data_IF_700220896782
#
_entry.id   IF_700220896782
#
_cell.length_a   1.000
_cell.length_b   1.000
_cell.length_c   1.000
_cell.angle_alpha   90.00
_cell.angle_beta   90.00
_cell.angle_gamma   90.00
#
_symmetry.space_group_name_H-M   'P 1'
#
loop_
_entity.id
_entity.type
_entity.pdbx_description
1 polymer ?
#
# COMPACT_ATOMS: atom_id res chain seq x y z
N UNK A 1 -0.46 -10.75 -27.90
CA UNK A 1 -1.45 -9.99 -25.63
C UNK A 1 -0.30 -9.33 -25.35
N UNK A 2 -0.91 -8.22 -24.53
CA UNK A 2 0.03 -7.27 -23.93
C UNK A 2 0.61 -7.58 -22.97
N UNK A 3 1.68 -7.68 -22.23
CA UNK A 3 2.41 -8.07 -21.42
C UNK A 3 2.45 -7.37 -20.49
N UNK A 4 1.64 -7.26 -19.31
CA UNK A 4 1.65 -6.31 -17.86
C UNK A 4 2.00 -7.13 -16.48
N UNK A 5 2.57 -5.92 -16.08
CA UNK A 5 3.96 -6.66 -14.85
C UNK A 5 3.76 -5.75 -13.71
N UNK A 6 3.51 -6.15 -12.84
CA UNK A 6 3.04 -5.17 -11.23
C UNK A 6 4.46 -5.57 -10.55
N UNK A 7 5.29 -4.85 -10.26
CA UNK A 7 6.39 -4.60 -9.48
C UNK A 7 5.68 -3.89 -8.22
N UNK A 8 6.34 -5.08 -7.28
CA UNK A 8 5.96 -4.59 -5.57
C UNK A 8 6.64 -5.12 -4.53
N UNK A 9 6.88 -4.54 -3.57
CA UNK A 9 7.67 -5.51 -2.25
C UNK A 9 7.15 -6.51 -2.27
N UNK A 10 6.09 -7.09 -1.40
CA UNK A 10 5.04 -8.26 -1.56
C UNK A 10 3.57 -7.97 -1.95
N UNK A 11 2.74 -9.25 -2.32
CA UNK A 11 1.41 -9.53 -2.93
C UNK A 11 0.39 -9.26 -1.44
N UNK A 12 -0.27 -8.63 -1.45
CA UNK A 12 -1.05 -8.82 -0.13
C UNK A 12 -2.65 -8.12 -0.56
N UNK A 13 -3.38 -8.65 0.41
CA UNK A 13 -5.06 -8.83 0.53
C UNK A 13 -5.16 -7.52 -0.10
N UNK A 14 -4.69 -6.32 -0.29
CA UNK A 14 -5.35 -5.21 -0.59
C UNK A 14 -5.39 -5.15 -1.95
N UNK A 15 -4.25 -6.31 -3.09
CA UNK A 15 -4.02 -6.44 -4.22
C UNK A 15 -4.29 -7.72 -4.55
N UNK A 16 -4.66 -8.36 -3.88
CA UNK A 16 -4.95 -10.27 -4.42
C UNK A 16 -5.92 -9.69 -5.73
N UNK A 17 -7.96 -8.98 -5.35
CA UNK A 17 -8.21 -8.83 -5.88
C UNK A 17 -8.23 -8.38 -7.20
N UNK A 18 -7.44 -7.16 -7.22
CA UNK A 18 -6.88 -6.38 -8.52
C UNK A 18 -6.08 -7.61 -8.83
N UNK A 19 -5.17 -8.65 -9.26
CA UNK A 19 -4.09 -9.33 -9.38
C UNK A 19 -5.10 -10.39 -9.96
N UNK A 20 -6.01 -11.15 -9.26
CA UNK A 20 -6.66 -11.75 -9.74
C UNK A 20 -7.96 -11.41 -11.17
N UNK A 21 -8.12 -10.17 -10.98
CA UNK A 21 -8.92 -9.61 -12.50
C UNK A 21 -7.98 -9.39 -13.67
N UNK A 22 -6.61 -8.55 -13.16
CA UNK A 22 -5.76 -9.22 -14.42
C UNK A 22 -5.41 -10.06 -15.29
N UNK A 23 -4.82 -11.02 -14.11
CA UNK A 23 -4.53 -12.42 -13.90
C UNK A 23 -5.86 -13.07 -15.69
N UNK A 24 -6.98 -12.84 -14.98
CA UNK A 24 -8.31 -13.59 -16.20
C UNK A 24 -8.77 -12.23 -16.88
N UNK A 25 -8.30 -11.28 -17.63
CA UNK A 25 -8.40 -10.42 -17.80
C UNK A 25 -7.15 -10.37 -19.33
N UNK A 26 -6.05 -10.68 -19.05
CA UNK A 26 -4.90 -11.02 -19.46
C UNK A 26 -4.42 -12.25 -19.60
N UNK A 27 -5.46 -13.21 -19.35
CA UNK A 27 -5.34 -14.67 -20.11
C UNK A 27 -3.56 -14.93 -19.62
N UNK A 28 -2.77 -14.97 -18.60
CA UNK A 28 -1.00 -15.21 -18.84
C UNK A 28 -0.60 -14.42 -19.15
N UNK A 29 -0.73 -13.30 -19.64
CA UNK A 29 0.01 -12.16 -19.82
C UNK A 29 -0.12 -10.82 -18.90
N UNK A 30 -0.31 -11.20 -17.61
CA UNK A 30 -0.12 -10.54 -16.27
C UNK A 30 1.05 -11.11 -15.45
N UNK A 31 2.06 -10.59 -14.59
CA UNK A 31 2.64 -11.22 -13.31
C UNK A 31 3.10 -9.94 -12.31
N UNK A 32 2.94 -10.59 -11.06
CA UNK A 32 3.21 -9.86 -10.21
C UNK A 32 4.61 -10.39 -9.80
N UNK A 33 5.32 -8.92 -9.78
CA UNK A 33 6.97 -9.51 -9.21
C UNK A 33 7.01 -8.74 -8.12
N UNK A 34 7.39 -9.75 -7.17
CA UNK A 34 7.26 -9.50 -5.96
C UNK A 34 8.80 -9.50 -5.33
N UNK A 35 9.50 -8.15 -4.82
CA UNK A 35 10.71 -7.99 -4.51
C UNK A 35 11.29 -8.33 -3.10
N UNK A 36 10.50 -8.39 -2.26
CA UNK A 36 11.07 -8.40 -0.82
C UNK A 36 10.03 -10.38 -0.46
N UNK A 37 10.55 -11.03 0.92
CA UNK A 37 9.76 -11.83 1.34
C UNK A 37 8.50 -10.83 2.03
N UNK A 38 7.41 -11.40 2.33
CA UNK A 38 7.13 -10.79 3.30
C UNK A 38 7.42 -10.73 4.75
N UNK A 39 6.95 -9.58 5.53
CA UNK A 39 7.55 -9.43 6.74
C UNK A 39 6.70 -10.23 7.57
N UNK A 40 8.13 -11.30 8.60
CA UNK A 40 7.71 -12.42 9.98
C UNK A 40 6.72 -11.29 10.48
N UNK A 41 6.89 -9.94 11.22
CA UNK A 41 5.75 -9.58 11.62
C UNK A 41 4.68 -9.91 11.22
N UNK A 42 4.23 -9.37 9.81
CA UNK A 42 2.76 -9.65 9.07
C UNK A 42 2.45 -10.68 9.54
N UNK A 43 3.63 -12.15 8.89
CA UNK A 43 3.14 -13.33 8.74
C UNK A 43 2.58 -13.53 10.50
N UNK A 44 3.33 -13.25 11.40
CA UNK A 44 2.72 -13.30 13.25
C UNK A 44 1.27 -12.63 12.94
N UNK A 45 0.57 -11.97 12.35
CA UNK A 45 -0.17 -11.02 12.28
C UNK A 45 -1.47 -11.79 11.75
N UNK A 46 -1.15 -12.91 10.71
CA UNK A 46 -2.20 -13.96 10.26
C UNK A 46 -1.88 -13.32 8.66
N UNK A 47 -1.40 -12.87 8.13
CA UNK A 47 -0.96 -12.80 6.48
C UNK A 47 -0.81 -13.96 6.35
N UNK A 48 -0.98 -14.36 5.43
CA UNK A 48 -0.61 -15.58 4.13
C UNK A 48 0.66 -15.46 3.34
N UNK A 49 0.85 -15.93 3.30
CA UNK A 49 1.88 -16.24 1.56
C UNK A 49 0.74 -17.15 1.18
N UNK A 50 0.32 -17.14 -0.20
CA UNK A 50 -0.61 -17.75 -0.97
C UNK A 50 0.25 -17.76 -2.42
N UNK A 51 0.62 -19.05 -3.14
CA UNK A 51 0.71 -19.12 -4.40
C UNK A 51 0.04 -18.82 -5.45
N UNK A 52 0.24 -18.10 -6.14
CA UNK A 52 -0.47 -17.45 -7.22
C UNK A 52 0.25 -18.26 -8.85
N UNK A 53 -0.90 -18.12 -9.61
CA UNK A 53 -0.27 -18.85 -11.15
C UNK A 53 0.54 -17.19 -11.48
N UNK A 54 0.48 -15.86 -11.47
CA UNK A 54 0.80 -14.81 -12.09
C UNK A 54 1.80 -14.18 -10.84
N UNK A 55 2.55 -15.03 -9.88
CA UNK A 55 3.17 -14.58 -8.66
C UNK A 55 4.65 -15.13 -9.29
N UNK A 56 5.84 -14.25 -9.16
CA UNK A 56 6.93 -14.40 -9.24
C UNK A 56 7.98 -13.73 -8.48
N UNK A 57 8.62 -14.64 -7.37
CA UNK A 57 9.64 -13.70 -6.30
C UNK A 57 10.95 -13.64 -7.31
N UNK A 58 11.11 -12.36 -7.11
CA UNK A 58 12.62 -11.46 -7.48
C UNK A 58 13.57 -12.15 -6.69
N UNK A 59 13.48 -12.15 -5.21
CA UNK A 59 14.39 -12.79 -4.34
C UNK A 59 15.31 -14.04 -4.63
N UNK A 60 14.22 -15.29 -5.32
CA UNK A 60 15.09 -16.71 -5.98
C UNK A 60 14.77 -16.43 -7.69
N UNK A 61 14.34 -15.87 -7.79
CA UNK A 61 14.29 -15.88 -9.37
C UNK A 61 14.33 -14.71 -9.99
N UNK A 62 16.08 -14.26 -9.92
CA UNK A 62 16.23 -12.37 -10.65
C UNK A 62 16.18 -12.12 -11.74
N UNK A 63 16.45 -13.56 -12.43
CA UNK A 63 17.08 -13.10 -14.31
C UNK A 63 15.41 -13.48 -14.55
N UNK A 64 14.33 -14.27 -14.07
CA UNK A 64 13.22 -14.15 -14.68
C UNK A 64 12.63 -13.05 -14.47
N UNK A 65 12.81 -12.19 -13.26
CA UNK A 65 12.46 -10.63 -12.71
C UNK A 65 12.79 -9.60 -13.97
N UNK A 66 14.20 -9.76 -13.92
CA UNK A 66 14.30 -8.87 -15.18
C UNK A 66 13.77 -8.89 -16.44
N UNK A 67 13.89 -10.62 -16.52
CA UNK A 67 13.21 -10.21 -18.27
C UNK A 67 11.90 -10.12 -18.40
N UNK A 68 10.92 -9.86 -17.01
CA UNK A 68 9.37 -10.04 -17.24
C UNK A 68 9.43 -8.34 -17.23
N UNK A 69 10.20 -7.64 -16.51
CA UNK A 69 10.37 -6.24 -17.21
C UNK A 69 10.41 -5.48 -18.26
N UNK A 70 11.77 -6.55 -18.25
CA UNK A 70 12.34 -5.62 -19.82
C UNK A 70 10.96 -5.97 -20.84
N UNK A 71 10.90 -7.41 -20.93
CA UNK A 71 9.70 -7.56 -21.66
C UNK A 71 8.19 -7.22 -21.93
N UNK A 72 7.62 -6.46 -20.38
CA UNK A 72 6.55 -6.16 -20.07
C UNK A 72 6.47 -4.63 -21.59
N UNK A 73 4.98 -4.73 -22.12
CA UNK A 73 4.77 -3.25 -22.69
C UNK A 73 4.13 -2.73 -21.80
N UNK A 74 4.08 -2.63 -20.22
CA UNK A 74 3.16 -1.73 -19.10
C UNK A 74 4.04 -2.70 -18.01
N UNK A 75 4.53 -1.85 -16.99
CA UNK A 75 5.31 -1.88 -15.77
C UNK A 75 4.24 -0.91 -14.98
N UNK A 76 3.43 -1.73 -13.90
CA UNK A 76 3.10 -0.90 -12.66
C UNK A 76 4.03 -0.93 -11.31
N UNK A 77 4.27 0.08 -11.32
CA UNK A 77 5.76 0.17 -10.24
C UNK A 77 4.83 1.04 -8.52
N UNK A 78 5.54 0.45 -7.74
CA UNK A 78 5.52 0.55 -6.49
C UNK A 78 5.18 -0.41 -5.13
N UNK A 79 5.21 0.10 -3.80
CA UNK A 79 5.16 -0.62 -2.80
C UNK A 79 6.83 -1.06 -2.61
N UNK A 80 7.50 -0.40 -3.22
CA UNK A 80 8.93 -0.41 -3.50
C UNK A 80 9.80 0.70 -3.43
N UNK A 81 10.82 1.17 -2.40
CA UNK A 81 11.57 2.24 -2.85
C UNK A 81 12.90 2.12 -3.68
N UNK A 82 13.07 0.71 -4.38
CA UNK A 82 14.06 0.46 -5.49
C UNK A 82 13.71 0.99 -6.37
N UNK A 83 14.12 1.96 -6.75
CA UNK A 83 13.89 2.79 -8.14
C UNK A 83 14.64 1.81 -9.48
N UNK A 84 15.49 0.89 -9.14
CA UNK A 84 16.20 0.16 -9.90
C UNK A 84 15.80 -0.45 -11.09
N UNK A 85 14.34 -0.73 -10.55
CA UNK A 85 13.61 -1.62 -11.44
C UNK A 85 13.22 -1.37 -12.28
N UNK A 86 12.78 -0.06 -12.71
CA UNK A 86 12.60 0.89 -13.98
C UNK A 86 13.58 1.58 -14.32
N UNK A 87 14.36 1.97 -13.54
CA UNK A 87 15.34 2.96 -14.05
C UNK A 87 15.76 3.14 -15.42
N UNK A 88 15.89 1.50 -16.26
CA UNK A 88 16.36 1.57 -17.65
C UNK A 88 15.19 1.69 -18.59
N UNK A 89 14.03 1.21 -18.30
CA UNK A 89 12.67 1.38 -18.84
C UNK A 89 12.32 3.06 -18.56
N UNK A 90 12.87 3.44 -17.92
CA UNK A 90 12.48 5.54 -17.79
C UNK A 90 13.58 6.20 -18.52
N UNK A 91 14.73 5.22 -18.68
CA UNK A 91 15.72 5.90 -19.40
C UNK A 91 15.38 5.92 -20.50
N UNK A 92 14.85 4.13 -21.51
CA UNK A 92 14.45 4.36 -22.75
C UNK A 92 12.88 4.92 -23.45
N UNK A 93 12.19 5.55 -22.02
CA UNK A 93 11.33 5.94 -22.73
C UNK A 93 9.82 4.87 -22.41
N UNK A 94 10.07 3.62 -22.02
CA UNK A 94 8.93 2.76 -22.08
C UNK A 94 7.85 3.30 -21.66
N UNK A 95 6.49 2.87 -21.19
CA UNK A 95 5.44 3.20 -20.63
C UNK A 95 5.76 2.34 -18.94
N UNK A 96 5.50 3.29 -17.59
CA UNK A 96 5.50 2.95 -16.56
C UNK A 96 4.32 3.89 -15.91
N UNK A 97 3.73 2.73 -15.14
CA UNK A 97 2.40 3.80 -14.12
C UNK A 97 3.10 3.70 -13.02
N UNK A 98 3.04 4.28 -11.99
CA UNK A 98 3.67 4.17 -10.83
C UNK A 98 2.11 4.67 -9.78
N UNK A 99 2.26 4.08 -8.86
CA UNK A 99 1.32 4.19 -7.82
C UNK A 99 2.08 4.18 -6.46
N UNK A 100 1.25 5.85 -5.43
CA UNK A 100 2.24 5.98 -4.38
C UNK A 100 0.84 6.30 -3.66
N UNK A 101 1.27 6.33 -2.09
CA UNK A 101 0.58 7.24 -1.16
C UNK A 101 1.27 8.64 -0.60
N UNK A 102 1.01 9.33 -0.08
CA UNK A 102 1.85 10.46 0.31
C UNK A 102 2.53 10.42 0.59
N UNK A 103 3.60 11.28 -0.17
CA UNK A 103 4.94 11.47 0.38
C UNK A 103 5.40 12.20 1.98
N UNK A 104 4.37 12.85 2.27
CA UNK A 104 4.93 13.97 3.53
C UNK A 104 4.08 13.72 4.69
N UNK A 105 3.48 12.12 4.64
CA UNK A 105 2.35 11.93 5.20
C UNK A 105 3.12 11.93 6.79
N UNK A 106 4.02 11.59 7.14
CA UNK A 106 5.01 11.48 8.46
C UNK A 106 5.49 12.88 9.12
N UNK A 107 5.82 14.00 7.71
CA UNK A 107 6.73 15.12 8.19
C UNK A 107 6.54 15.45 6.74
N UNK A 108 5.88 16.45 7.31
CA UNK A 108 5.36 17.70 5.93
C UNK A 108 6.67 18.81 5.26
N UNK A 109 7.86 19.19 6.84
CA UNK A 109 8.76 20.09 6.33
C UNK A 109 9.55 18.80 5.59
N UNK A 110 9.20 18.08 5.34
CA UNK A 110 10.46 16.94 4.23
C UNK A 110 9.85 17.77 2.86
N UNK A 111 8.85 18.42 2.73
CA UNK A 111 8.67 18.93 1.30
C UNK A 111 9.12 20.06 0.79
N UNK A 112 10.28 20.52 1.71
CA UNK A 112 10.82 21.75 1.62
C UNK A 112 12.45 21.63 1.89
N UNK A 113 12.57 20.43 1.86
CA UNK A 113 14.19 19.80 2.33
C UNK A 113 14.79 20.31 1.29
N UNK A 114 15.89 20.60 0.97
CA UNK A 114 16.25 20.82 -0.52
C UNK A 114 16.97 19.34 -1.10
N UNK A 115 17.33 18.51 -0.45
CA UNK A 115 17.85 17.50 -0.47
C UNK A 115 16.61 16.61 -0.58
N UNK A 116 15.82 16.46 -0.68
CA UNK A 116 14.30 16.10 -0.69
C UNK A 116 13.88 16.29 -1.81
N UNK A 117 13.73 17.42 -2.63
CA UNK A 117 13.62 17.85 -3.93
C UNK A 117 14.37 17.95 -4.91
N UNK A 118 15.54 17.41 -4.33
CA UNK A 118 16.88 17.17 -5.60
C UNK A 118 16.37 15.71 -5.79
N UNK A 119 16.48 15.15 -4.10
CA UNK A 119 15.70 13.32 -4.79
C UNK A 119 14.43 13.02 -5.46
N UNK A 120 13.39 14.25 -5.43
CA UNK A 120 11.95 13.99 -6.14
C UNK A 120 12.24 14.35 -7.63
N UNK A 121 13.09 15.50 -7.50
CA UNK A 121 13.68 15.83 -9.09
C UNK A 121 14.02 14.49 -9.77
N UNK A 122 14.80 13.65 -9.49
CA UNK A 122 15.56 12.78 -10.32
C UNK A 122 14.49 11.57 -10.36
N UNK A 123 13.62 11.27 -9.02
CA UNK A 123 12.38 10.23 -9.19
C UNK A 123 11.86 10.39 -10.47
N UNK A 124 11.06 11.60 -10.48
CA UNK A 124 9.93 11.92 -10.65
C UNK A 124 9.90 12.77 -11.83
N UNK A 125 10.49 13.98 -11.82
CA UNK A 125 10.02 15.15 -12.20
C UNK A 125 10.89 15.32 -13.47
N UNK A 126 12.30 14.89 -13.18
CA UNK A 126 13.05 14.63 -15.06
C UNK A 126 12.25 13.82 -15.72
N UNK A 127 11.22 13.13 -15.50
CA UNK A 127 10.63 11.89 -16.41
C UNK A 127 9.29 12.46 -17.28
N UNK A 128 9.05 13.64 -16.70
CA UNK A 128 7.46 14.22 -16.37
C UNK A 128 7.03 14.30 -18.24
N UNK A 129 8.30 14.10 -18.95
CA UNK A 129 7.50 14.81 -20.67
C UNK A 129 7.76 13.00 -20.64
N UNK A 130 7.47 12.11 -20.31
CA UNK A 130 7.98 10.82 -20.78
C UNK A 130 6.61 9.98 -20.80
N UNK A 131 6.65 8.85 -21.11
CA UNK A 131 5.65 7.44 -21.06
C UNK A 131 5.01 7.07 -19.34
N UNK A 132 5.35 7.99 -18.36
CA UNK A 132 4.83 8.06 -16.99
C UNK A 132 3.91 8.45 -16.03
N UNK A 133 2.75 7.58 -15.86
CA UNK A 133 1.76 7.80 -15.38
C UNK A 133 2.11 7.74 -13.60
N UNK A 134 1.57 8.68 -12.55
CA UNK A 134 0.84 8.10 -11.64
C UNK A 134 -0.44 7.72 -11.20
N UNK A 135 -1.10 6.45 -10.19
CA UNK A 135 -1.94 6.51 -9.47
C UNK A 135 -1.75 6.91 -8.39
N UNK A 136 -2.62 7.66 -7.87
CA UNK A 136 -2.93 8.16 -6.67
C UNK A 136 -3.59 7.35 -5.34
N UNK A 137 -2.90 7.34 -4.34
CA UNK A 137 -3.79 6.22 -3.34
C UNK A 137 -3.65 7.03 -2.45
N UNK A 138 -4.95 7.71 -2.71
CA UNK A 138 -5.77 9.32 -1.98
C UNK A 138 -6.16 10.32 -2.38
N UNK A 139 -7.06 11.16 -1.92
CA UNK A 139 -6.63 12.43 -2.52
C UNK A 139 -6.14 13.47 -2.24
N UNK A 140 -5.33 13.56 -1.59
CA UNK A 140 -4.10 14.35 -1.39
C UNK A 140 -2.54 14.28 -2.01
N UNK A 141 -2.49 12.83 -2.15
CA UNK A 141 -1.44 12.34 -2.72
C UNK A 141 -0.91 13.19 -4.36
N UNK A 142 -1.70 14.00 -5.43
CA UNK A 142 -1.68 14.70 -6.07
C UNK A 142 -0.96 16.19 -6.00
N UNK A 143 -1.17 16.81 -4.81
CA UNK A 143 -0.70 17.87 -4.34
C UNK A 143 0.74 17.67 -3.66
N UNK A 144 1.27 16.83 -3.26
CA UNK A 144 2.15 16.29 -2.92
C UNK A 144 3.35 16.42 -4.34
N UNK A 145 2.94 15.84 -5.42
CA UNK A 145 4.01 15.56 -6.73
C UNK A 145 3.70 17.01 -7.18
N UNK A 146 2.73 17.90 -7.33
CA UNK A 146 2.34 19.21 -7.58
C UNK A 146 3.81 19.69 -7.06
N UNK A 147 4.05 19.98 -5.91
CA UNK A 147 5.31 20.92 -5.54
C UNK A 147 6.18 20.57 -6.37
N UNK A 148 6.56 19.07 -7.00
CA UNK A 148 7.66 19.09 -7.60
C UNK A 148 7.59 18.90 -8.73
N UNK A 149 6.55 19.65 -9.46
CA UNK A 149 6.00 19.66 -10.88
C UNK A 149 6.11 18.52 -11.68
N UNK A 150 6.13 17.19 -10.63
CA UNK A 150 5.69 15.60 -11.29
C UNK A 150 4.37 15.19 -12.46
N UNK A 151 4.52 14.38 -13.15
CA UNK A 151 3.25 14.06 -13.86
C UNK A 151 2.17 15.29 -14.02
N UNK A 152 2.44 15.88 -14.91
CA UNK A 152 1.60 16.92 -15.55
C UNK A 152 0.43 16.08 -16.06
N UNK A 153 -0.79 16.06 -15.63
CA UNK A 153 -2.23 15.69 -16.70
C UNK A 153 -2.12 14.33 -16.50
N UNK A 154 -1.19 13.39 -15.53
CA UNK A 154 -0.84 12.20 -15.74
C UNK A 154 -1.01 11.13 -14.26
N UNK A 155 -1.82 12.06 -13.32
CA UNK A 155 -2.42 11.81 -12.16
C UNK A 155 -3.70 11.23 -12.55
N UNK A 156 -4.10 10.02 -11.94
CA UNK A 156 -5.31 9.35 -11.77
C UNK A 156 -5.35 8.89 -10.50
N UNK A 157 -6.93 8.55 -10.41
CA UNK A 157 -7.48 7.77 -9.05
C UNK A 157 -6.89 6.37 -8.79
N UNK A 158 -6.49 6.40 -8.03
CA UNK A 158 -6.26 4.78 -7.22
C UNK A 158 -6.58 4.40 -5.75
N UNK A 159 -6.86 2.70 -5.30
CA UNK A 159 -6.88 2.83 -4.07
C UNK A 159 -6.44 1.65 -3.48
N UNK A 160 -6.91 0.80 -2.75
CA UNK A 160 -6.66 -0.58 -2.45
C UNK A 160 -8.14 -1.12 -2.42
N UNK A 161 -8.22 -2.66 -3.21
CA UNK A 161 -8.69 -3.58 -3.58
C UNK A 161 -9.04 -4.74 -2.59
N UNK A 162 -9.84 -4.65 -1.26
CA UNK A 162 -9.87 -5.32 -0.85
C UNK A 162 -11.17 -6.16 -1.22
N UNK A 163 -10.67 -7.48 -0.70
CA UNK A 163 -12.15 -8.58 -0.98
C UNK A 163 -13.86 -8.04 -0.50
N UNK A 164 -14.47 -7.79 -1.01
CA UNK A 164 -15.75 -7.33 -0.93
C UNK A 164 -16.32 -8.74 -0.40
N UNK A 165 -16.91 -8.62 0.82
CA UNK A 165 -17.96 -9.66 1.80
C UNK A 165 -18.91 -8.49 1.74
N UNK A 166 -19.72 -9.58 1.93
CA UNK A 166 -21.28 -9.30 1.74
C UNK A 166 -22.10 -9.83 2.97
N UNK A 167 -22.65 -9.21 4.15
CA UNK A 167 -22.84 -9.32 5.33
C UNK A 167 -23.75 -9.29 5.52
N UNK A 168 -25.35 -10.57 5.76
CA UNK A 168 -26.56 -10.26 6.48
C UNK A 168 -26.26 -8.89 7.97
N UNK A 169 -27.15 -7.79 7.40
CA UNK A 169 -26.57 -6.57 8.26
C UNK A 169 -27.62 -6.55 9.43
N UNK A 170 -28.87 -7.10 9.48
CA UNK A 170 -29.86 -7.29 10.21
C UNK A 170 -29.33 -8.10 11.07
N UNK A 171 -28.84 -9.55 10.76
CA UNK A 171 -28.15 -10.40 11.70
C UNK A 171 -27.43 -10.44 12.77
N UNK A 172 -26.33 -9.68 12.01
CA UNK A 172 -25.02 -8.57 12.38
C UNK A 172 -25.71 -7.74 13.54
N UNK A 173 -26.61 -6.86 13.47
CA UNK A 173 -27.37 -5.98 14.08
C UNK A 173 -27.76 -6.48 15.49
N UNK A 174 -28.46 -7.53 15.22
CA UNK A 174 -29.01 -8.39 16.21
C UNK A 174 -28.30 -8.96 17.05
N UNK A 175 -27.19 -9.77 16.72
CA UNK A 175 -25.93 -9.93 17.93
C UNK A 175 -24.86 -9.27 18.41
N UNK A 176 -25.61 -7.74 17.88
CA UNK A 176 -24.10 -6.70 19.00
C UNK A 176 -24.60 -6.39 20.08
N UNK A 177 -23.52 -6.51 20.84
CA UNK A 177 -23.72 -5.70 22.75
C UNK A 177 -23.49 -4.14 22.59
N UNK A 178 -24.54 -3.59 22.72
CA UNK A 178 -24.59 -2.11 22.89
C UNK A 178 -23.18 -2.20 23.22
N UNK A 179 -22.82 -0.81 23.55
CA UNK A 179 -22.00 0.00 23.89
C UNK A 179 -20.41 -0.55 23.54
N UNK A 180 -20.34 -1.54 22.97
CA UNK A 180 -19.10 -1.98 22.38
C UNK A 180 -18.26 -0.72 21.53
N UNK A 181 -17.31 -1.01 22.04
CA UNK A 181 -16.17 0.10 21.46
C UNK A 181 -14.66 -1.02 20.83
N UNK A 182 -14.27 -0.72 19.26
CA UNK A 182 -13.70 -1.65 18.91
C UNK A 182 -12.49 -0.59 18.40
N UNK A 183 -11.52 -0.55 18.92
CA UNK A 183 -10.16 -0.56 18.30
C UNK A 183 -9.17 -1.55 17.79
N UNK A 184 -9.05 -1.29 16.55
CA UNK A 184 -7.91 -2.36 15.82
C UNK A 184 -7.31 -1.79 14.72
N UNK A 185 -6.04 -1.98 15.30
CA UNK A 185 -4.64 -1.42 14.48
C UNK A 185 -3.20 -2.22 15.09
N UNK A 186 -2.30 -1.94 14.48
CA UNK A 186 -0.87 -1.99 15.12
C UNK A 186 -0.67 -1.50 16.44
N UNK A 187 -0.52 -1.77 17.85
CA UNK A 187 -0.11 -1.16 18.91
C UNK A 187 1.37 -0.33 18.47
N UNK A 188 1.08 0.75 17.89
CA UNK A 188 2.31 1.79 17.59
C UNK A 188 2.24 3.77 17.64
N UNK A 189 3.15 3.92 17.82
CA UNK A 189 3.48 5.70 18.07
C UNK A 189 1.99 6.40 17.60
N UNK A 190 2.10 6.01 15.89
CA UNK A 190 1.75 6.66 14.82
C UNK A 190 -0.19 6.28 14.82
N UNK A 191 0.00 5.33 15.93
CA UNK A 191 -1.60 4.84 15.79
C UNK A 191 -2.36 5.10 16.83
N UNK A 192 -1.70 5.85 17.90
CA UNK A 192 -2.21 6.13 18.92
C UNK A 192 -3.12 4.90 20.03
N UNK A 193 -2.47 4.09 20.63
CA UNK A 193 -3.19 3.11 20.72
C UNK A 193 -3.87 3.68 22.58
N UNK A 194 -3.02 4.47 22.73
CA UNK A 194 -3.16 5.13 24.32
C UNK A 194 -4.78 6.03 24.01
N UNK A 195 -5.28 6.26 22.63
CA UNK A 195 -6.58 7.22 23.00
C UNK A 195 -7.66 6.79 23.48
N UNK A 196 -7.59 5.41 22.79
CA UNK A 196 -9.10 4.59 23.54
C UNK A 196 -9.43 3.89 24.86
N UNK A 197 -7.60 4.10 25.55
CA UNK A 197 -7.89 3.93 27.15
C UNK A 197 -8.06 4.91 27.66
N UNK A 198 -7.27 6.18 27.43
CA UNK A 198 -7.89 7.70 27.57
C UNK A 198 -9.65 7.65 27.85
N UNK A 199 -10.06 7.22 26.46
CA UNK A 199 -11.72 7.81 26.21
C UNK A 199 -12.14 6.70 27.49
N UNK A 200 -11.86 4.90 27.40
CA UNK A 200 -12.15 4.49 28.14
C UNK A 200 -12.36 4.71 29.68
N UNK A 201 -11.29 5.51 30.28
CA UNK A 201 -11.11 6.11 31.44
C UNK A 201 -12.12 7.32 31.63
N UNK A 202 -12.31 8.34 30.40
CA UNK A 202 -13.57 9.29 30.70
C UNK A 202 -14.97 8.71 30.88
N UNK A 203 -15.30 7.56 30.10
CA UNK A 203 -16.37 7.12 30.21
C UNK A 203 -16.55 6.62 31.72
N UNK A 204 -15.67 5.59 31.98
CA UNK A 204 -15.98 5.55 33.52
C UNK A 204 -16.35 6.09 34.18
N UNK A 205 -15.44 7.21 34.18
CA UNK A 205 -15.39 8.50 35.42
C UNK A 205 -16.72 9.19 35.13
N UNK A 206 -17.53 9.23 34.11
CA UNK A 206 -18.78 9.54 33.84
C UNK A 206 -20.39 8.82 33.90
N UNK A 207 -19.82 7.47 34.74
CA UNK A 207 -20.62 6.26 35.28
C UNK A 207 -21.31 5.56 33.59
N UNK A 208 -20.61 5.90 32.56
CA UNK A 208 -21.02 5.05 31.34
C UNK A 208 -20.86 3.87 31.28
N UNK A 209 -21.63 3.05 31.02
CA UNK A 209 -21.17 1.30 30.96
C UNK A 209 -20.81 1.27 29.30
N UNK A 210 -19.55 0.34 29.20
CA UNK A 210 -19.29 0.57 27.98
C UNK A 210 -18.20 -1.27 28.13
N UNK A 211 -18.10 -1.55 26.92
CA UNK A 211 -16.90 -2.42 27.33
C UNK A 211 -16.00 -2.23 25.10
N UNK A 212 -14.98 -2.44 25.84
CA UNK A 212 -13.65 -2.00 24.78
C UNK A 212 -12.85 -2.85 24.41
N UNK A 213 -12.78 -3.54 22.81
CA UNK A 213 -12.11 -4.28 22.66
C UNK A 213 -11.25 -3.69 21.89
N UNK A 214 -9.21 -3.82 21.86
CA UNK A 214 -8.50 -3.73 21.29
C UNK A 214 -7.54 -4.85 20.66
N UNK A 215 -8.03 -5.01 19.18
CA UNK A 215 -7.29 -6.24 18.13
C UNK A 215 -5.61 -5.43 17.50
N UNK A 216 -5.01 -6.25 17.95
CA UNK A 216 -3.43 -6.32 17.45
C UNK A 216 -2.26 -6.23 18.23
N UNK A 217 -1.46 -5.26 18.15
CA UNK A 217 0.21 -5.53 18.27
C UNK A 217 1.06 -5.02 18.27
N UNK A 218 1.90 -4.68 18.70
CA UNK A 218 3.07 -4.26 18.13
C UNK A 218 4.09 -3.74 19.68
N UNK A 219 5.18 -2.72 19.72
CA UNK A 219 6.09 -2.42 20.52
C UNK A 219 5.56 -1.73 21.23
N UNK A 220 4.38 -1.16 21.15
CA UNK A 220 3.16 -0.43 22.38
C UNK A 220 2.60 -1.27 23.21
N UNK A 221 2.61 -2.59 22.93
CA UNK A 221 1.55 -3.29 24.01
C UNK A 221 1.64 -3.73 25.19
N UNK A 222 2.90 -3.79 25.10
CA UNK A 222 3.07 -3.89 26.82
C UNK A 222 2.69 -2.89 27.62
N UNK A 223 2.77 -1.21 27.10
CA UNK A 223 2.15 -0.59 27.88
C UNK A 223 0.92 -0.10 27.49
N UNK A 224 0.13 -1.10 27.00
CA UNK A 224 -1.02 -1.05 26.86
C UNK A 224 -1.38 -1.46 27.54
N UNK A 225 -1.00 -2.95 28.23
CA UNK A 225 -2.03 -3.93 28.72
C UNK A 225 -1.65 -3.58 30.70
N UNK A 226 -0.83 -2.64 30.48
CA UNK A 226 -0.39 -1.86 32.32
C UNK A 226 -1.79 -1.02 32.90
#
# INVERSE_FOLDING_TARGET
MQKFVMVSNYLNHHQIPFCNAMEELLRGSFAFLQTEPVEEERLRMGWKEADYPYLVHYYTEPEKGRKLIEQADVVLFGGTDDESFIQDRLHQGKPVIRYSERLYKEAQWKAISPRGLVQKYKDHTCYRNKEVYLLCAGAYVPSDFHIVRAYPEKMLKWGYFPEKKIYDVDQLMAGKEPATILWAARMIDWKHPELPLRMAKSLKEQGIPFHLEMIGGGELEPEVRR
#
